data_IF_641122861851
#
_entry.id   IF_641122861851
#
_cell.length_a   1.000
_cell.length_b   1.000
_cell.length_c   1.000
_cell.angle_alpha   90.00
_cell.angle_beta   90.00
_cell.angle_gamma   90.00
#
_symmetry.space_group_name_H-M   'P 1'
#
loop_
_entity.id
_entity.type
_entity.pdbx_description
1 polymer ?
#
# COMPACT_ATOMS: atom_id res chain seq x y z
N UNK A 1 15.37 -2.65 -1.56
CA UNK A 1 14.72 -3.33 -2.50
C UNK A 1 14.11 -2.38 -3.14
N UNK A 2 13.78 -2.98 -4.33
CA UNK A 2 12.15 -2.45 -4.94
C UNK A 2 11.33 -2.83 -5.47
N UNK A 3 10.22 -2.64 -5.99
CA UNK A 3 9.27 -3.06 -6.29
C UNK A 3 8.84 -2.73 -7.75
N UNK A 4 8.29 -4.10 -7.96
CA UNK A 4 7.97 -4.30 -9.65
C UNK A 4 6.35 -4.36 -10.09
N UNK A 5 6.26 -3.31 -10.36
CA UNK A 5 4.93 -2.95 -11.04
C UNK A 5 3.71 -3.62 -12.40
N UNK A 6 5.35 -3.75 -13.09
CA UNK A 6 4.79 -4.72 -14.42
C UNK A 6 5.82 -5.73 -14.92
N UNK A 7 4.92 -6.54 -15.50
CA UNK A 7 5.84 -7.93 -15.98
C UNK A 7 6.48 -7.78 -16.53
N UNK A 8 6.63 -6.99 -17.41
CA UNK A 8 7.69 -7.03 -18.85
C UNK A 8 9.05 -6.43 -17.58
N UNK A 9 9.28 -5.90 -16.38
CA UNK A 9 10.30 -5.22 -15.99
C UNK A 9 10.95 -7.01 -15.27
N UNK A 10 10.52 -8.14 -15.29
CA UNK A 10 10.67 -8.95 -14.77
C UNK A 10 11.30 -10.04 -15.80
N UNK A 11 11.53 -9.54 -17.31
CA UNK A 11 12.44 -10.29 -18.22
C UNK A 11 13.86 -10.27 -17.97
N UNK A 12 14.39 -11.24 -18.29
CA UNK A 12 15.93 -11.21 -17.75
C UNK A 12 15.89 -10.96 -15.96
N UNK A 13 15.21 -11.33 -15.05
CA UNK A 13 15.74 -11.33 -13.88
C UNK A 13 16.09 -12.62 -13.88
N UNK A 14 16.83 -13.04 -12.38
CA UNK A 14 17.14 -14.29 -11.64
C UNK A 14 15.98 -14.02 -10.72
N UNK A 15 15.03 -14.82 -10.54
CA UNK A 15 14.19 -14.98 -9.37
C UNK A 15 15.02 -16.03 -7.91
N UNK A 16 14.86 -15.00 -7.13
CA UNK A 16 14.94 -15.87 -5.76
C UNK A 16 14.47 -16.66 -5.34
N UNK A 17 13.00 -16.54 -4.77
CA UNK A 17 12.14 -17.21 -4.44
C UNK A 17 10.87 -16.48 -5.20
N UNK A 18 9.79 -17.76 -4.62
CA UNK A 18 8.59 -17.89 -5.69
C UNK A 18 7.53 -18.42 -4.07
N UNK A 19 6.70 -17.54 -3.85
CA UNK A 19 5.01 -17.90 -3.18
C UNK A 19 4.11 -18.00 -3.91
N UNK A 20 3.60 -19.23 -4.57
CA UNK A 20 2.55 -19.59 -5.28
C UNK A 20 1.22 -20.38 -5.05
N UNK A 21 0.89 -20.82 -3.38
CA UNK A 21 0.63 -21.57 -3.08
C UNK A 21 -1.12 -21.34 -3.21
N UNK A 22 -1.94 -22.24 -3.43
CA UNK A 22 -3.36 -22.45 -4.03
C UNK A 22 -4.19 -22.13 -3.33
N UNK A 23 -3.98 -21.33 -2.19
CA UNK A 23 -4.53 -20.55 -0.80
C UNK A 23 -4.09 -19.49 -0.64
N UNK A 24 -2.93 -18.93 -1.41
CA UNK A 24 -2.54 -17.68 -1.13
C UNK A 24 -3.52 -16.54 -1.66
N UNK A 25 -3.60 -15.51 -0.72
CA UNK A 25 -4.01 -14.51 -1.40
C UNK A 25 -3.39 -13.61 -2.61
N UNK A 26 -2.39 -13.68 -3.06
CA UNK A 26 -1.29 -13.41 -3.80
C UNK A 26 -0.01 -14.12 -4.30
N UNK A 27 0.59 -14.20 -5.21
CA UNK A 27 1.77 -14.56 -5.59
C UNK A 27 2.64 -13.67 -5.48
N UNK A 28 3.27 -13.97 -5.15
CA UNK A 28 4.94 -13.23 -4.47
C UNK A 28 6.18 -13.72 -5.32
N UNK A 29 6.86 -12.75 -6.05
CA UNK A 29 7.78 -12.92 -7.22
C UNK A 29 8.93 -12.27 -6.41
N UNK A 30 10.39 -12.65 -5.40
CA UNK A 30 11.20 -12.11 -5.45
C UNK A 30 12.70 -12.08 -6.26
N UNK A 31 13.26 -11.29 -6.51
CA UNK A 31 14.24 -11.38 -7.86
C UNK A 31 15.45 -11.06 -6.96
N UNK A 32 17.11 -11.92 -7.05
CA UNK A 32 17.96 -11.83 -6.74
C UNK A 32 18.91 -10.52 -6.35
N UNK A 33 18.32 -9.54 -7.04
CA UNK A 33 18.89 -8.06 -7.44
C UNK A 33 17.76 -7.32 -5.77
N UNK A 34 16.96 -7.86 -5.30
CA UNK A 34 15.92 -7.32 -4.35
C UNK A 34 14.77 -6.58 -4.88
N UNK A 35 14.27 -6.97 -6.59
CA UNK A 35 13.07 -6.31 -6.85
C UNK A 35 12.09 -7.47 -5.76
N UNK A 36 10.74 -7.23 -6.07
CA UNK A 36 9.75 -7.58 -5.30
C UNK A 36 8.16 -7.37 -6.55
N UNK A 37 7.66 -8.76 -6.92
CA UNK A 37 6.62 -8.18 -7.56
C UNK A 37 5.68 -9.07 -6.86
N UNK A 38 4.08 -8.73 -6.77
CA UNK A 38 2.77 -9.27 -6.08
C UNK A 38 1.95 -8.93 -7.32
N UNK A 39 1.32 -10.14 -7.59
CA UNK A 39 0.68 -10.53 -8.56
C UNK A 39 -0.69 -11.08 -7.80
N UNK A 40 -1.89 -10.67 -7.83
CA UNK A 40 -3.30 -11.74 -7.55
C UNK A 40 -4.16 -11.80 -8.63
N UNK A 41 -4.61 -12.99 -8.87
CA UNK A 41 -5.50 -13.49 -10.02
C UNK A 41 -6.93 -12.17 -8.79
N UNK A 42 -7.75 -11.81 -9.69
CA UNK A 42 -8.90 -10.87 -9.49
C UNK A 42 -9.69 -12.13 -10.64
N UNK A 43 -11.36 -12.64 -9.82
CA UNK A 43 -11.78 -13.74 -10.55
C UNK A 43 -13.02 -13.26 -10.02
N UNK A 44 -14.15 -12.33 -10.89
CA UNK A 44 -15.03 -11.62 -10.85
C UNK A 44 -16.09 -12.92 -11.79
N UNK A 45 -15.81 -14.30 -11.61
CA UNK A 45 -16.75 -14.98 -12.19
C UNK A 45 -17.30 -15.34 -13.92
N UNK A 46 -17.33 -14.04 -14.52
CA UNK A 46 -17.52 -14.26 -15.67
C UNK A 46 -16.27 -13.98 -16.83
N UNK A 47 -14.96 -13.37 -15.52
CA UNK A 47 -13.65 -12.96 -16.36
C UNK A 47 -12.26 -13.19 -15.33
N UNK A 48 -11.36 -14.08 -15.42
CA UNK A 48 -10.47 -14.24 -14.46
C UNK A 48 -8.88 -12.97 -15.29
N UNK A 49 -8.63 -12.00 -14.27
CA UNK A 49 -7.37 -11.13 -14.51
C UNK A 49 -6.60 -11.34 -13.83
N UNK A 50 -5.25 -11.09 -14.10
CA UNK A 50 -4.23 -11.09 -13.50
C UNK A 50 -3.74 -9.49 -13.17
N UNK A 51 -4.05 -9.11 -12.27
CA UNK A 51 -3.40 -8.09 -11.34
C UNK A 51 -1.85 -7.88 -10.46
N UNK A 52 -0.93 -7.11 -11.02
CA UNK A 52 0.12 -6.77 -10.35
C UNK A 52 0.01 -5.68 -9.26
N UNK A 53 0.45 -6.22 -8.45
CA UNK A 53 0.14 -4.78 -7.24
C UNK A 53 1.37 -3.21 -7.39
N UNK A 54 0.73 -2.26 -6.90
CA UNK A 54 1.13 -1.00 -6.95
C UNK A 54 2.38 -0.89 -5.86
N UNK A 55 3.39 -0.51 -5.38
CA UNK A 55 4.44 -0.30 -4.33
C UNK A 55 3.57 -0.29 -3.06
N UNK A 56 2.39 0.46 -3.63
CA UNK A 56 1.71 0.99 -2.01
C UNK A 56 1.01 -0.29 -1.69
N UNK A 57 0.19 -1.07 -2.84
CA UNK A 57 -0.37 -2.52 -2.60
C UNK A 57 0.25 -3.39 -1.81
N UNK A 58 1.56 -3.73 -2.38
CA UNK A 58 2.80 -4.95 -2.44
C UNK A 58 3.05 -4.35 -0.43
N UNK A 59 2.98 -2.97 -0.22
CA UNK A 59 3.80 -2.73 1.18
C UNK A 59 2.09 -3.34 2.00
N UNK A 60 1.45 -3.05 1.70
CA UNK A 60 -0.10 -3.81 2.35
C UNK A 60 -0.34 -4.94 2.62
N UNK A 61 0.37 -5.41 1.71
CA UNK A 61 -0.41 -6.82 1.47
C UNK A 61 1.59 -7.80 2.74
N UNK A 62 2.52 -7.26 2.55
CA UNK A 62 3.27 -7.60 3.30
C UNK A 62 3.49 -7.04 4.91
N UNK A 63 2.96 -5.74 4.89
CA UNK A 63 3.78 -5.26 6.32
C UNK A 63 2.46 -4.84 7.15
N UNK A 64 1.18 -4.81 6.53
CA UNK A 64 0.13 -4.42 7.44
C UNK A 64 -0.92 -5.58 7.62
N UNK A 65 -0.99 -7.16 7.07
CA UNK A 65 -1.49 -8.47 7.82
C UNK A 65 -0.48 -9.06 8.43
N UNK A 66 -0.57 -9.70 9.40
CA UNK A 66 -0.27 -10.77 10.46
C UNK A 66 0.18 -11.41 9.48
N UNK A 67 -0.96 -12.12 8.59
CA UNK A 67 -0.58 -13.03 7.68
C UNK A 67 0.27 -13.32 7.23
N UNK A 68 1.46 -11.82 6.93
CA UNK A 68 2.29 -12.16 5.44
C UNK A 68 4.05 -12.30 6.52
N UNK A 69 3.95 -12.53 7.76
CA UNK A 69 5.04 -12.19 8.68
C UNK A 69 6.05 -13.09 8.55
N UNK A 70 5.29 -14.33 7.93
CA UNK A 70 6.62 -15.49 7.93
C UNK A 70 6.85 -15.24 6.30
N UNK A 71 6.17 -14.95 5.46
CA UNK A 71 7.31 -14.44 4.49
C UNK A 71 8.04 -13.18 3.99
N UNK A 72 7.82 -12.11 4.96
CA UNK A 72 8.66 -11.50 5.49
C UNK A 72 10.03 -11.50 5.85
N UNK A 73 10.14 -12.71 6.67
CA UNK A 73 11.11 -13.30 7.46
C UNK A 73 11.88 -14.25 6.56
N UNK A 74 10.68 -15.00 5.38
CA UNK A 74 11.83 -15.21 4.69
C UNK A 74 12.65 -14.88 3.42
N UNK A 75 11.95 -13.89 2.93
CA UNK A 75 12.42 -12.88 2.11
C UNK A 75 13.53 -12.17 2.66
N UNK A 76 13.87 -11.78 4.15
CA UNK A 76 15.17 -11.53 4.74
C UNK A 76 16.01 -12.31 4.82
N UNK A 77 15.91 -13.83 5.41
CA UNK A 77 16.96 -14.77 5.24
C UNK A 77 17.27 -15.08 3.40
N UNK A 78 16.57 -14.58 2.59
CA UNK A 78 17.20 -14.66 1.36
C UNK A 78 17.88 -13.33 0.93
N UNK A 79 17.81 -12.22 1.60
CA UNK A 79 18.66 -11.14 1.58
C UNK A 79 17.81 -9.94 0.46
N UNK A 80 16.64 -10.72 0.17
CA UNK A 80 15.86 -9.80 -0.89
C UNK A 80 15.21 -8.29 -0.29
N UNK A 81 14.80 -8.40 1.41
CA UNK A 81 14.59 -7.38 2.02
C UNK A 81 15.90 -7.41 3.65
N UNK A 82 16.07 -5.94 3.40
CA UNK A 82 16.90 -5.68 4.81
C UNK A 82 16.08 -5.44 5.87
N UNK A 83 16.84 -5.89 6.89
CA UNK A 83 16.44 -4.87 8.13
C UNK A 83 16.17 -3.96 8.11
N UNK A 84 16.73 -2.82 7.90
CA UNK A 84 16.48 -1.46 8.12
C UNK A 84 15.96 -0.74 6.48
N UNK A 85 15.05 -1.53 5.57
CA UNK A 85 14.18 -1.44 3.99
C UNK A 85 12.91 -1.56 5.17
N UNK A 86 12.87 -2.39 6.39
CA UNK A 86 11.32 -2.43 6.81
C UNK A 86 11.18 -1.55 7.52
N UNK A 87 11.86 -1.10 8.75
CA UNK A 87 11.47 -0.24 9.22
C UNK A 87 11.68 1.08 8.82
N UNK A 88 12.14 1.65 7.87
CA UNK A 88 12.41 2.48 6.69
C UNK A 88 10.96 2.52 6.04
N UNK A 89 10.44 1.77 5.91
CA UNK A 89 9.02 1.52 4.90
C UNK A 89 7.80 1.87 6.00
N UNK A 90 7.89 1.54 7.61
CA UNK A 90 7.27 0.93 8.33
C UNK A 90 7.15 3.17 8.92
N UNK A 91 8.26 3.52 9.52
CA UNK A 91 8.27 4.43 9.56
C UNK A 91 7.58 5.78 8.64
N UNK A 92 7.82 5.42 7.25
CA UNK A 92 7.20 6.33 6.01
C UNK A 92 5.96 6.14 6.28
N UNK A 93 5.36 5.05 6.65
CA UNK A 93 4.30 4.87 6.30
C UNK A 93 3.77 5.88 7.75
N UNK A 94 4.11 5.51 8.45
CA UNK A 94 3.53 5.89 10.14
C UNK A 94 3.17 7.39 9.87
N UNK A 95 4.78 8.57 9.32
CA UNK A 95 4.53 9.83 8.78
C UNK A 95 3.72 10.04 8.01
N UNK A 96 2.85 9.11 6.59
CA UNK A 96 2.40 9.58 5.92
C UNK A 96 0.57 9.13 6.67
N UNK A 97 0.68 8.47 6.98
CA UNK A 97 -0.62 8.71 8.07
C UNK A 97 -1.14 9.66 8.76
N UNK A 98 0.23 10.41 9.58
CA UNK A 98 -0.01 11.09 10.78
C UNK A 98 -0.29 12.28 9.72
N UNK A 99 0.59 12.60 8.76
CA UNK A 99 0.18 13.87 7.92
C UNK A 99 -1.32 13.80 7.09
N UNK A 100 -1.47 12.38 6.87
CA UNK A 100 -2.83 12.61 6.15
C UNK A 100 -4.12 12.83 7.00
N UNK A 101 -4.41 12.34 8.36
CA UNK A 101 -4.90 12.84 9.79
C UNK A 101 -4.91 14.12 10.27
N UNK A 102 -3.78 14.77 9.75
CA UNK A 102 -3.49 16.14 10.20
C UNK A 102 -4.41 17.01 9.42
N UNK A 103 -4.07 16.60 7.94
CA UNK A 103 -4.96 17.35 6.55
C UNK A 103 -6.32 17.36 6.46
N UNK A 104 -6.51 16.36 6.56
CA UNK A 104 -7.69 15.72 6.85
C UNK A 104 -8.95 16.47 8.12
N UNK A 105 -7.76 16.39 9.87
CA UNK A 105 -8.57 17.66 10.61
C UNK A 105 -8.71 18.74 9.71
N UNK A 106 -7.38 19.41 9.15
CA UNK A 106 -7.33 20.92 8.84
C UNK A 106 -8.42 21.13 8.01
N UNK A 107 -8.83 20.21 7.30
CA UNK A 107 -9.90 20.43 5.98
C UNK A 107 -11.52 20.50 6.62
N UNK A 108 -11.25 19.75 7.61
CA UNK A 108 -12.58 19.61 8.85
C UNK A 108 -12.76 20.69 9.08
N UNK A 109 -12.25 21.27 9.98
CA UNK A 109 -11.91 22.52 10.82
C UNK A 109 -12.59 23.78 9.76
N UNK A 110 -11.71 24.07 8.47
CA UNK A 110 -11.65 24.83 7.37
C UNK A 110 -13.38 24.73 7.05
N UNK A 111 -13.44 23.68 7.03
CA UNK A 111 -15.04 23.12 6.33
C UNK A 111 -16.47 24.04 7.21
N UNK A 112 -16.03 23.14 8.55
CA UNK A 112 -16.76 24.08 9.83
C UNK A 112 -16.80 25.35 9.91
N UNK A 113 -15.72 25.70 9.53
CA UNK A 113 -15.67 27.09 10.09
C UNK A 113 -16.60 27.98 8.89
N UNK A 114 -16.28 27.48 7.89
CA UNK A 114 -16.56 28.70 6.20
C UNK A 114 -18.48 28.45 6.56
N UNK A 115 -18.86 26.88 7.12
CA UNK A 115 -20.36 27.04 6.98
C UNK A 115 -20.40 27.63 8.11
N UNK A 116 -20.19 27.70 9.47
CA UNK A 116 -20.81 28.92 10.26
C UNK A 116 -20.68 29.89 9.84
N UNK A 117 -19.61 30.09 9.37
CA UNK A 117 -19.71 32.36 8.89
C UNK A 117 -21.33 32.61 8.15
N UNK A 118 -21.39 31.44 6.99
CA UNK A 118 -22.47 31.36 5.78
C UNK A 118 -23.63 31.59 6.73
N UNK A 119 -24.04 30.27 7.91
CA UNK A 119 -25.08 30.44 8.59
C UNK A 119 -25.30 31.45 9.48
N UNK A 120 -23.99 32.76 10.21
CA UNK A 120 -24.51 33.77 10.59
C UNK A 120 -24.63 34.49 10.01
N UNK A 121 -24.23 34.64 8.46
CA UNK A 121 -24.79 35.69 7.36
C UNK A 121 -26.10 35.59 7.24
N UNK A 122 -26.30 34.32 6.50
CA UNK A 122 -27.66 34.00 6.76
C UNK A 122 -29.06 34.44 7.74
N UNK A 123 -28.26 33.86 9.13
CA UNK A 123 -29.53 34.17 10.59
C UNK A 123 -29.08 35.87 10.44
N UNK A 124 -28.31 36.40 9.91
CA UNK A 124 -28.29 37.98 10.21
C UNK A 124 -29.25 38.99 9.26
N UNK A 125 -28.92 38.24 7.99
CA UNK A 125 -29.96 38.95 6.66
C UNK A 125 -31.25 38.80 6.90
N UNK A 126 -31.74 37.16 7.72
CA UNK A 126 -33.13 36.99 8.24
C UNK A 126 -33.75 37.97 8.97
N UNK A 127 -33.07 38.34 9.65
CA UNK A 127 -33.32 39.17 10.81
C UNK A 127 -33.42 40.77 11.12
N UNK A 128 -33.07 41.05 9.46
CA UNK A 128 -33.23 42.47 9.09
C UNK A 128 -34.59 42.96 7.78
#
# INVERSE_FOLDING_TARGET
MYFIEKGEDLIGKTIAFIHCAQFAEAITIATTDGGLMVAKQDDDGDSSEIRIYKSHSVQQYLFEKDGQKWLVEELKKLGVIGGDDYDKLREARRLAREESDRKQKERHEKHEREEYLRLKEKYREEQS
#
